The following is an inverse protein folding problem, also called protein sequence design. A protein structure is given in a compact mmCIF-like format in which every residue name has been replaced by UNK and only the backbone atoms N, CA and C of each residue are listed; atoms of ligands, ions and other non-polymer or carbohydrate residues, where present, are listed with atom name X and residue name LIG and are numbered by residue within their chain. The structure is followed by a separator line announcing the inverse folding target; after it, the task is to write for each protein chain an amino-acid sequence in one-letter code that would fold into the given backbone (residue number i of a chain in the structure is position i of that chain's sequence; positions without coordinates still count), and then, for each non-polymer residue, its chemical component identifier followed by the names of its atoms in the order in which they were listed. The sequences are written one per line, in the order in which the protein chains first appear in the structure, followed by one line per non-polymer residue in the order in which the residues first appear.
data_IF_356854137820
#
_entry.id   IF_356854137820
#
_cell.length_a   1.000
_cell.length_b   1.000
_cell.length_c   1.000
_cell.angle_alpha   90.00
_cell.angle_beta   90.00
_cell.angle_gamma   90.00
#
_symmetry.space_group_name_H-M   'P 1'
#
loop_
_entity.id
_entity.type
_entity.pdbx_description
1 polymer ?
#
# COMPACT_ATOMS: atom_id res chain seq x y z
N UNK A 1 -22.06 -21.54 -27.87
CA UNK A 1 -20.66 -21.85 -27.34
C UNK A 1 -20.59 -22.29 -25.92
N UNK A 2 -19.60 -23.60 -25.49
CA UNK A 2 -19.72 -24.21 -24.65
C UNK A 2 -18.81 -23.06 -23.35
N UNK A 3 -19.57 -22.91 -22.40
CA UNK A 3 -19.26 -21.91 -21.45
C UNK A 3 -17.47 -22.92 -20.81
N UNK A 4 -16.66 -22.39 -21.17
CA UNK A 4 -15.16 -23.18 -20.60
C UNK A 4 -15.45 -22.62 -19.65
N UNK A 5 -15.42 -23.72 -18.14
CA UNK A 5 -15.10 -23.47 -16.74
C UNK A 5 -14.04 -23.08 -16.57
N UNK A 6 -14.13 -21.64 -16.46
CA UNK A 6 -12.81 -20.80 -16.14
C UNK A 6 -12.53 -20.88 -14.58
N UNK A 7 -13.10 -21.20 -13.92
CA UNK A 7 -12.81 -21.92 -12.35
C UNK A 7 -11.37 -22.44 -12.05
N UNK A 8 -10.80 -21.21 -11.78
CA UNK A 8 -8.98 -21.75 -11.55
C UNK A 8 -9.14 -21.77 -9.96
N UNK A 9 -8.10 -22.39 -9.32
CA UNK A 9 -7.51 -22.66 -8.23
C UNK A 9 -6.03 -21.69 -8.22
N UNK A 10 -5.86 -21.08 -6.90
CA UNK A 10 -4.39 -20.37 -7.42
C UNK A 10 -3.91 -20.84 -5.73
N UNK A 11 -2.62 -21.30 -6.17
CA UNK A 11 -1.84 -21.46 -4.87
C UNK A 11 -0.93 -20.61 -3.83
N UNK A 12 -1.88 -20.19 -3.01
CA UNK A 12 -0.84 -18.94 -2.18
C UNK A 12 -0.13 -19.38 -0.55
N UNK A 13 0.66 -18.73 -0.29
CA UNK A 13 1.49 -19.46 1.09
C UNK A 13 1.21 -19.09 2.28
N UNK A 14 0.01 -18.09 2.30
CA UNK A 14 -0.64 -17.66 3.52
C UNK A 14 -1.99 -18.76 3.63
N UNK A 15 -3.00 -18.98 2.72
CA UNK A 15 -3.99 -19.19 2.63
C UNK A 15 -4.73 -20.72 2.10
N UNK A 16 -3.68 -21.07 1.39
CA UNK A 16 -3.88 -21.86 0.67
C UNK A 16 -4.14 -22.33 -0.76
N UNK A 17 -5.04 -22.82 -0.97
CA UNK A 17 -5.50 -22.53 -2.29
C UNK A 17 -6.84 -21.67 -2.02
N UNK A 18 -6.80 -20.72 -3.23
CA UNK A 18 -7.62 -19.67 -3.55
C UNK A 18 -8.12 -19.68 -4.77
N UNK A 19 -9.55 -19.86 -4.42
CA UNK A 19 -10.93 -20.48 -5.96
C UNK A 19 -10.86 -18.92 -6.24
N UNK A 20 -11.07 -18.83 -7.32
CA UNK A 20 -11.21 -17.53 -8.01
C UNK A 20 -13.10 -17.84 -7.91
N UNK A 21 -14.18 -16.67 -7.95
CA UNK A 21 -15.31 -16.89 -7.49
C UNK A 21 -16.11 -16.35 -9.02
N UNK A 22 -15.65 -16.12 -9.83
CA UNK A 22 -16.59 -16.31 -10.91
C UNK A 22 -15.59 -16.16 -12.32
N UNK A 23 -16.23 -16.46 -13.44
CA UNK A 23 -15.76 -16.21 -14.93
C UNK A 23 -14.94 -14.29 -15.41
N UNK A 24 -15.75 -13.76 -14.63
CA UNK A 24 -15.79 -12.41 -14.67
C UNK A 24 -14.35 -11.63 -13.86
N UNK A 25 -14.07 -11.83 -12.77
CA UNK A 25 -13.40 -12.03 -11.94
C UNK A 25 -11.99 -12.60 -12.67
N UNK A 26 -11.99 -13.89 -12.71
CA UNK A 26 -10.76 -14.86 -13.98
C UNK A 26 -10.55 -13.60 -14.70
N UNK A 27 -11.22 -13.01 -15.71
CA UNK A 27 -11.08 -12.15 -16.76
C UNK A 27 -9.93 -11.21 -16.45
N UNK A 28 -10.58 -10.65 -15.42
CA UNK A 28 -10.35 -9.11 -15.05
C UNK A 28 -8.66 -9.57 -14.02
N UNK A 29 -8.43 -10.46 -13.43
CA UNK A 29 -7.41 -11.51 -13.51
C UNK A 29 -6.20 -11.68 -14.84
N UNK A 30 -6.81 -11.74 -15.33
CA UNK A 30 -5.62 -11.82 -17.17
C UNK A 30 -5.94 -10.67 -17.43
N UNK A 31 -6.26 -9.79 -17.60
CA UNK A 31 -6.40 -8.57 -17.90
C UNK A 31 -5.05 -7.93 -17.69
N UNK A 32 -3.68 -7.52 -19.09
CA UNK A 32 -2.68 -6.95 -18.86
C UNK A 32 -2.65 -5.58 -17.36
N UNK A 33 -3.45 -5.13 -17.37
CA UNK A 33 -3.31 -4.11 -16.10
C UNK A 33 -3.38 -4.66 -14.66
N UNK A 34 -4.32 -5.45 -14.62
CA UNK A 34 -4.14 -6.38 -13.91
C UNK A 34 -2.40 -7.44 -13.15
N UNK A 35 -2.19 -8.00 -14.32
CA UNK A 35 -0.79 -9.14 -14.63
C UNK A 35 0.16 -7.83 -14.17
N UNK A 36 0.07 -6.94 -14.33
CA UNK A 36 1.69 -5.70 -13.84
C UNK A 36 1.36 -5.94 -12.49
N UNK A 37 0.54 -5.99 -11.59
CA UNK A 37 0.51 -6.31 -10.26
C UNK A 37 1.83 -7.30 -9.78
N UNK A 38 1.94 -8.75 -11.19
CA UNK A 38 2.76 -9.40 -10.44
C UNK A 38 4.34 -8.55 -10.43
N UNK A 39 4.52 -7.61 -11.07
CA UNK A 39 5.91 -7.19 -11.25
C UNK A 39 6.22 -5.71 -10.03
N UNK A 40 5.19 -5.39 -8.79
CA UNK A 40 5.16 -4.34 -7.92
C UNK A 40 5.06 -5.43 -6.50
N UNK A 41 6.33 -4.91 -5.90
CA UNK A 41 6.28 -5.50 -4.58
C UNK A 41 6.02 -4.90 -3.67
N UNK A 42 5.02 -5.29 -2.80
CA UNK A 42 4.14 -5.07 -1.71
C UNK A 42 4.91 -4.15 -0.88
N UNK A 43 6.08 -4.30 -0.65
CA UNK A 43 6.40 -3.47 0.76
C UNK A 43 7.99 -2.95 -0.05
N UNK A 44 7.29 -2.39 -1.26
CA UNK A 44 8.74 -1.47 -2.22
C UNK A 44 10.12 -1.81 -1.77
N UNK A 45 11.18 -1.64 -1.11
CA UNK A 45 12.36 -1.17 -0.32
C UNK A 45 12.55 -2.35 0.59
N UNK A 46 11.08 -2.62 1.12
CA UNK A 46 11.37 -3.14 2.84
C UNK A 46 12.28 -4.41 2.45
N UNK A 47 12.66 -5.52 1.33
CA UNK A 47 13.62 -6.42 1.25
C UNK A 47 14.69 -6.03 1.72
N UNK A 48 15.40 -4.45 1.77
CA UNK A 48 16.28 -4.31 1.89
C UNK A 48 17.12 -4.65 3.15
N UNK A 49 15.87 -4.83 3.98
CA UNK A 49 15.65 -5.14 5.98
C UNK A 49 15.37 -6.68 5.86
N UNK A 50 14.13 -6.64 5.44
CA UNK A 50 13.31 -7.81 5.71
C UNK A 50 13.86 -9.19 4.27
N UNK A 51 14.71 -10.02 4.00
CA UNK A 51 15.18 -10.20 2.73
C UNK A 51 14.02 -11.22 2.29
N UNK A 52 13.23 -11.85 3.00
CA UNK A 52 11.79 -12.62 2.30
C UNK A 52 10.80 -11.90 1.89
N UNK A 53 10.63 -10.29 2.11
CA UNK A 53 9.68 -9.44 1.76
C UNK A 53 9.92 -9.04 0.18
N UNK A 54 9.46 -10.22 -0.25
CA UNK A 54 9.31 -9.72 -1.91
C UNK A 54 7.88 -10.31 -2.70
N UNK A 55 7.14 -10.37 -1.79
CA UNK A 55 5.97 -10.89 -2.21
C UNK A 55 5.60 -9.46 -3.44
N UNK A 56 4.84 -9.90 -4.21
CA UNK A 56 3.98 -8.88 -4.82
C UNK A 56 2.41 -8.23 -4.22
N UNK A 57 2.34 -6.92 -5.09
CA UNK A 57 0.39 -6.73 -5.07
C UNK A 57 -0.10 -7.54 -5.52
N UNK A 58 0.37 -8.37 -6.45
CA UNK A 58 -0.72 -9.47 -7.09
C UNK A 58 -1.22 -10.28 -6.06
N UNK A 59 -0.10 -11.06 -5.64
CA UNK A 59 -0.16 -11.73 -4.29
C UNK A 59 -1.42 -11.46 -2.69
N UNK A 60 -1.70 -10.03 -2.73
CA UNK A 60 -1.49 -9.18 -1.65
C UNK A 60 -3.50 -9.43 -2.38
N UNK A 61 -3.42 -8.75 -3.28
CA UNK A 61 -5.14 -9.00 -3.71
C UNK A 61 -5.83 -10.20 -4.04
N UNK A 62 -5.07 -10.72 -4.32
CA UNK A 62 -5.62 -12.29 -4.48
C UNK A 62 -5.97 -12.84 -3.14
N UNK A 63 -5.27 -12.50 -1.83
CA UNK A 63 -5.38 -12.87 -0.03
C UNK A 63 -7.23 -12.08 -0.35
N UNK A 64 -6.70 -10.45 -0.29
CA UNK A 64 -7.84 -9.82 -0.05
C UNK A 64 -9.36 -10.50 -0.70
N UNK A 65 -9.14 -10.95 -2.00
CA UNK A 65 -10.50 -11.64 -2.30
C UNK A 65 -10.66 -12.71 -1.20
N UNK A 66 -10.17 -13.74 -1.34
CA UNK A 66 -9.94 -15.01 -0.06
C UNK A 66 -11.15 -14.80 1.15
N UNK A 67 -10.32 -13.61 1.80
CA UNK A 67 -10.97 -13.17 3.15
C UNK A 67 -12.16 -12.39 2.58
N UNK A 68 -12.24 -11.67 1.66
CA UNK A 68 -13.43 -11.49 1.09
C UNK A 68 -14.67 -12.39 1.09
N UNK A 69 -14.61 -13.39 0.29
CA UNK A 69 -15.17 -14.40 0.05
C UNK A 69 -15.57 -14.85 1.62
N UNK A 70 -14.85 -15.33 2.19
CA UNK A 70 -14.86 -15.84 3.50
C UNK A 70 -15.69 -14.72 4.31
N UNK A 71 -15.66 -13.70 4.36
CA UNK A 71 -17.17 -12.76 5.04
C UNK A 71 -17.96 -13.05 4.31
N UNK A 72 -18.36 -12.70 2.94
CA UNK A 72 -19.60 -12.70 2.51
C UNK A 72 -20.10 -14.03 2.73
N UNK A 73 -19.69 -15.26 2.58
CA UNK A 73 -19.77 -16.42 3.13
C UNK A 73 -20.51 -16.36 4.86
N UNK A 74 -19.61 -15.67 5.65
CA UNK A 74 -20.27 -15.84 7.46
C UNK A 74 -21.34 -14.67 7.41
N UNK A 75 -21.21 -13.48 7.11
CA UNK A 75 -22.48 -12.52 7.01
C UNK A 75 -23.75 -13.34 6.42
N UNK A 76 -23.78 -13.83 5.32
CA UNK A 76 -24.84 -14.64 4.57
C UNK A 76 -25.11 -15.42 5.48
N UNK A 77 -24.61 -16.51 6.43
CA UNK A 77 -24.80 -17.71 7.68
C UNK A 77 -25.33 -17.23 8.40
N UNK A 78 -24.79 -15.58 8.52
CA UNK A 78 -25.75 -15.07 10.39
C UNK A 78 -26.72 -14.03 9.45
N UNK A 79 -27.07 -14.45 8.31
CA UNK A 79 -28.46 -13.62 7.85
C UNK A 79 -28.80 -12.57 7.12
N UNK A 80 -27.19 -12.20 7.06
CA UNK A 80 -27.30 -10.73 6.16
C UNK A 80 -27.52 -11.06 4.68
N UNK A 81 -28.47 -10.36 4.06
CA UNK A 81 -28.90 -10.48 2.87
C UNK A 81 -27.89 -9.63 2.14
N UNK A 82 -27.28 -10.67 1.24
CA UNK A 82 -26.04 -10.24 -0.09
C UNK A 82 -26.31 -11.12 -1.27
N UNK A 83 -26.77 -10.56 -2.41
CA UNK A 83 -27.17 -11.17 -3.34
C UNK A 83 -25.81 -11.55 -4.13
N UNK A 84 -25.75 -12.18 -5.41
CA UNK A 84 -24.62 -12.79 -5.81
C UNK A 84 -24.32 -11.88 -6.86
N UNK A 85 -25.04 -10.83 -7.65
CA UNK A 85 -24.44 -9.57 -8.01
C UNK A 85 -23.75 -8.75 -6.72
N UNK A 86 -23.88 -8.25 -5.46
CA UNK A 86 -23.34 -8.03 -4.47
C UNK A 86 -21.94 -8.49 -4.26
N UNK A 87 -22.10 -9.58 -4.21
CA UNK A 87 -21.01 -10.42 -3.72
C UNK A 87 -20.17 -10.69 -4.67
N UNK A 88 -20.21 -10.52 -6.26
CA UNK A 88 -18.94 -10.18 -7.23
C UNK A 88 -18.38 -8.99 -7.39
N UNK A 89 -19.76 -7.92 -7.03
CA UNK A 89 -18.86 -6.53 -7.01
C UNK A 89 -18.39 -6.49 -5.69
N UNK A 90 -18.09 -6.92 -4.58
CA UNK A 90 -17.19 -6.80 -3.36
C UNK A 90 -15.82 -7.43 -3.98
N UNK A 91 -16.11 -8.65 -4.67
CA UNK A 91 -15.01 -9.15 -5.05
C UNK A 91 -13.95 -8.32 -5.91
N UNK A 92 -14.79 -7.98 -7.13
CA UNK A 92 -14.31 -6.89 -8.08
C UNK A 92 -13.55 -5.87 -7.53
N UNK A 93 -14.42 -5.27 -6.30
CA UNK A 93 -13.76 -3.71 -6.02
C UNK A 93 -12.42 -4.10 -4.51
N UNK A 94 -12.84 -5.28 -4.09
CA UNK A 94 -11.29 -5.82 -3.42
C UNK A 94 -10.37 -6.20 -4.00
N UNK A 95 -10.46 -6.57 -5.50
CA UNK A 95 -9.43 -6.81 -6.08
C UNK A 95 -8.54 -5.96 -6.89
N UNK A 96 -9.63 -5.31 -7.01
CA UNK A 96 -8.80 -3.59 -7.63
C UNK A 96 -8.46 -2.90 -7.66
N UNK A 97 -8.76 -3.00 -5.58
CA UNK A 97 -8.55 -1.57 -4.83
C UNK A 97 -7.45 -0.77 -4.68
N UNK A 98 -6.02 -1.93 -5.25
CA UNK A 98 -4.59 -1.61 -5.26
C UNK A 98 -4.12 -1.43 -6.86
N UNK A 99 -4.68 -1.55 -7.69
CA UNK A 99 -4.18 -1.29 -9.02
C UNK A 99 -3.68 -0.18 -9.53
N UNK A 100 -4.04 1.12 -8.62
CA UNK A 100 -3.93 2.08 -9.02
C UNK A 100 -2.11 2.45 -8.70
N UNK A 101 -1.50 1.59 -7.21
CA UNK A 101 -0.03 1.90 -6.93
C UNK A 101 0.68 1.52 -8.32
N UNK A 102 1.72 2.37 -7.83
CA UNK A 102 2.76 2.40 -9.16
C UNK A 102 4.28 2.03 -8.03
N UNK A 103 5.48 1.52 -9.38
CA UNK A 103 6.60 1.02 -8.57
C UNK A 103 6.83 1.64 -7.57
N UNK A 104 7.37 0.70 -6.25
CA UNK A 104 7.48 1.40 -5.04
C UNK A 104 6.80 2.28 -4.45
N UNK A 105 5.84 2.25 -4.51
CA UNK A 105 4.21 2.43 -4.15
C UNK A 105 4.44 4.04 -3.44
N UNK A 106 4.93 4.65 -2.37
CA UNK A 106 4.77 6.29 -1.75
C UNK A 106 6.31 6.47 -2.68
N UNK A 107 7.60 6.14 -3.23
CA UNK A 107 8.35 7.13 -3.57
C UNK A 107 7.71 7.41 -4.91
N UNK A 108 7.10 6.76 -5.60
CA UNK A 108 6.68 7.44 -7.09
C UNK A 108 5.25 8.77 -6.67
N UNK A 109 4.63 8.48 -5.62
CA UNK A 109 3.16 9.48 -5.56
C UNK A 109 4.35 10.82 -5.10
N UNK A 110 5.00 11.05 -4.20
CA UNK A 110 6.12 12.07 -3.88
C UNK A 110 7.03 12.33 -5.30
N UNK A 111 7.35 11.49 -6.44
CA UNK A 111 8.45 12.18 -7.18
C UNK A 111 8.04 11.82 -8.72
N UNK A 112 6.89 11.36 -8.86
CA UNK A 112 6.58 10.98 -10.24
C UNK A 112 5.18 11.25 -10.52
N UNK A 113 4.50 11.24 -10.07
CA UNK A 113 3.11 11.64 -10.48
C UNK A 113 2.37 12.33 -8.89
N UNK A 114 2.53 13.69 -8.90
CA UNK A 114 1.80 14.60 -8.32
C UNK A 114 0.59 14.84 -7.87
N UNK A 115 0.36 14.62 -6.70
CA UNK A 115 -1.40 15.39 -6.15
C UNK A 115 -2.41 14.55 -6.23
N UNK A 116 -2.46 13.36 -6.79
CA UNK A 116 -3.25 12.41 -6.78
C UNK A 116 -2.82 10.83 -6.31
N UNK A 117 -3.61 10.38 -5.75
CA UNK A 117 -3.46 9.06 -4.72
C UNK A 117 -3.59 7.57 -5.62
N UNK A 118 -3.25 6.66 -5.40
CA UNK A 118 -3.17 5.70 -5.89
C UNK A 118 -4.86 5.16 -6.00
N UNK A 119 -5.54 5.19 -4.93
CA UNK A 119 -7.24 5.31 -5.09
C UNK A 119 -7.61 5.56 -6.29
N UNK A 120 -7.27 6.94 -6.73
CA UNK A 120 -7.84 8.30 -7.72
C UNK A 120 -7.75 7.60 -8.74
N UNK A 121 -6.28 6.51 -8.85
CA UNK A 121 -5.79 6.01 -10.09
C UNK A 121 -6.25 4.60 -10.10
N UNK A 122 -6.50 4.00 -9.38
CA UNK A 122 -7.41 2.71 -8.99
C UNK A 122 -8.43 2.85 -9.95
N UNK A 123 -9.26 3.80 -9.48
CA UNK A 123 -10.52 4.10 -9.91
C UNK A 123 -10.83 4.67 -11.35
N UNK A 124 -9.53 5.09 -11.78
CA UNK A 124 -9.47 5.22 -13.33
C UNK A 124 -8.92 4.07 -13.96
N UNK A 125 -8.46 3.01 -13.43
CA UNK A 125 -8.25 1.77 -14.33
C UNK A 125 -9.16 1.22 -14.10
N UNK A 126 -10.48 1.17 -13.19
CA UNK A 126 -11.47 0.54 -13.33
C UNK A 126 -12.58 1.06 -13.98
N UNK A 127 -12.77 2.28 -14.29
CA UNK A 127 -13.66 3.04 -15.20
C UNK A 127 -13.23 2.20 -16.38
N UNK A 128 -11.61 2.36 -16.61
CA UNK A 128 -11.09 1.33 -18.27
C UNK A 128 -11.57 0.29 -18.45
N UNK A 129 -11.40 -0.56 -17.30
CA UNK A 129 -11.62 -2.36 -17.28
C UNK A 129 -12.99 -2.09 -17.26
N UNK A 130 -14.24 -0.88 -16.50
CA UNK A 130 -15.59 -1.72 -16.38
C UNK A 130 -16.15 -1.18 -18.25
N UNK A 131 -15.64 -0.57 -19.25
CA UNK A 131 -15.49 -0.52 -20.43
C UNK A 131 -15.22 -1.58 -21.28
N UNK A 132 -13.65 -2.23 -21.04
CA UNK A 132 -13.73 -3.58 -21.56
C UNK A 132 -14.52 -4.67 -21.59
N UNK A 133 -15.13 -4.64 -19.83
CA UNK A 133 -15.94 -5.37 -19.92
C UNK A 133 -18.03 -5.16 -20.33
N UNK A 134 -18.18 -4.49 -20.57
CA UNK A 134 -19.04 -3.79 -20.80
C UNK A 134 -20.31 -3.48 -20.21
N UNK A 135 -19.63 -2.47 -18.89
CA UNK A 135 -20.32 -1.97 -17.71
C UNK A 135 -20.61 -3.07 -16.13
N UNK A 136 -20.36 -4.16 -16.69
CA UNK A 136 -20.24 -5.25 -15.89
C UNK A 136 -19.51 -4.48 -13.97
N UNK A 137 -18.78 -3.69 -14.30
CA UNK A 137 -18.17 -3.06 -12.82
C UNK A 137 -18.45 -2.15 -11.91
N UNK A 138 -19.74 -1.58 -12.67
CA UNK A 138 -20.51 -0.47 -12.28
C UNK A 138 -20.77 -0.83 -10.50
N UNK A 139 -21.22 -2.12 -10.37
CA UNK A 139 -21.49 -2.35 -8.62
C UNK A 139 -20.27 -2.19 -8.04
N UNK A 140 -18.84 -2.94 -8.73
CA UNK A 140 -17.91 -2.92 -7.69
C UNK A 140 -17.21 -1.34 -7.87
N UNK A 141 -17.61 -0.33 -8.61
CA UNK A 141 -17.20 0.91 -8.70
C UNK A 141 -17.59 1.55 -7.77
N UNK A 142 -19.41 1.36 -7.39
CA UNK A 142 -20.10 2.41 -6.21
C UNK A 142 -19.31 1.72 -5.14
N UNK A 143 -19.24 0.17 -5.06
CA UNK A 143 -18.62 0.11 -3.53
C UNK A 143 -17.43 0.78 -3.30
N UNK A 144 -16.59 0.73 -4.47
CA UNK A 144 -15.11 1.64 -4.27
C UNK A 144 -15.09 3.07 -3.63
N UNK A 145 -16.19 3.25 -4.22
CA UNK A 145 -16.35 4.96 -4.44
C UNK A 145 -17.10 5.26 -3.17
N UNK A 146 -17.80 4.60 -2.20
CA UNK A 146 -18.58 5.04 -1.49
C UNK A 146 -20.03 5.47 -1.48
N UNK A 147 -20.65 4.91 -3.00
CA UNK A 147 -21.62 5.75 -3.50
C UNK A 147 -22.64 4.64 -3.27
N UNK A 148 -22.60 3.23 -3.40
CA UNK A 148 -23.67 2.07 -2.81
C UNK A 148 -24.22 2.57 -1.72
N UNK A 149 -25.30 2.32 -1.80
CA UNK A 149 -26.63 2.43 -0.91
C UNK A 149 -26.15 1.80 0.36
N UNK A 150 -25.58 0.68 0.07
CA UNK A 150 -25.01 -0.20 1.55
C UNK A 150 -23.95 -0.07 1.79
N UNK A 151 -23.78 0.48 3.15
CA UNK A 151 -22.43 1.45 3.56
C UNK A 151 -21.40 0.37 3.86
N UNK A 152 -21.99 -0.89 4.71
CA UNK A 152 -21.06 -2.23 5.23
C UNK A 152 -20.32 -2.41 3.86
N UNK A 153 -20.98 -2.64 2.58
CA UNK A 153 -20.30 -3.03 1.12
C UNK A 153 -18.86 -2.51 1.43
N UNK A 154 -18.83 -1.15 1.37
CA UNK A 154 -17.64 -0.29 1.08
C UNK A 154 -16.84 -0.35 2.28
N UNK A 155 -17.53 -0.37 3.39
CA UNK A 155 -16.64 -0.68 4.61
C UNK A 155 -15.34 -2.05 4.65
N UNK A 156 -15.86 -3.17 4.12
CA UNK A 156 -15.17 -5.06 3.80
C UNK A 156 -14.39 -4.03 2.91
N UNK A 157 -14.29 -2.99 1.97
CA UNK A 157 -13.06 -2.73 0.78
C UNK A 157 -12.09 -1.71 1.85
N UNK A 158 -12.90 -0.74 2.55
CA UNK A 158 -12.24 0.64 2.85
C UNK A 158 -12.50 1.10 4.41
N UNK A 159 -11.82 0.44 5.27
CA UNK A 159 -12.18 0.95 6.84
C UNK A 159 -11.75 0.48 7.86
N UNK A 160 -11.50 0.32 9.33
CA UNK A 160 -10.49 0.02 9.96
C UNK A 160 -10.23 -1.46 10.25
N UNK A 161 -11.02 -2.34 10.01
CA UNK A 161 -11.47 -3.34 9.93
C UNK A 161 -11.53 -3.92 8.39
N UNK A 162 -10.92 -3.68 7.55
CA UNK A 162 -11.49 -4.10 6.06
C UNK A 162 -10.73 -5.50 5.88
N UNK A 163 -10.41 -6.20 4.52
CA UNK A 163 -9.70 -7.66 4.26
C UNK A 163 -8.82 -6.92 3.99
N UNK A 164 -8.33 -5.45 3.50
CA UNK A 164 -7.02 -5.45 2.73
C UNK A 164 -6.22 -5.24 3.90
N UNK A 165 -6.41 -4.40 4.88
CA UNK A 165 -5.91 -4.75 6.55
C UNK A 165 -5.54 -6.18 6.64
N UNK A 166 -6.39 -6.61 6.79
CA UNK A 166 -6.60 -8.12 7.40
C UNK A 166 -5.66 -9.02 6.60
N UNK A 167 -5.32 -8.89 5.47
CA UNK A 167 -4.38 -9.68 4.62
C UNK A 167 -3.35 -9.35 4.88
N UNK A 168 -2.73 -7.93 4.53
CA UNK A 168 -1.57 -7.49 4.61
C UNK A 168 -0.76 -7.44 6.00
N UNK A 169 -1.69 -7.48 7.19
CA UNK A 169 -1.50 -7.35 8.15
C UNK A 169 -0.13 -8.96 8.28
N UNK A 170 -1.10 -10.10 7.98
CA UNK A 170 -0.81 -11.71 7.97
C UNK A 170 0.50 -11.49 6.94
N UNK A 171 0.06 -11.43 5.48
CA UNK A 171 1.21 -11.63 4.94
C UNK A 171 2.36 -11.15 5.15
N UNK A 172 2.16 -9.41 5.08
CA UNK A 172 3.53 -8.81 6.02
C UNK A 172 4.03 -9.52 7.05
N UNK A 173 3.85 -9.67 7.87
CA UNK A 173 4.11 -10.65 9.11
C UNK A 173 4.88 -11.81 8.59
N UNK A 174 4.16 -12.62 7.55
CA UNK A 174 4.94 -14.18 7.23
C UNK A 174 6.18 -13.34 6.35
N UNK A 175 5.46 -12.96 5.03
CA UNK A 175 7.20 -12.55 4.28
C UNK A 175 8.15 -11.73 5.41
N UNK A 176 7.88 -11.26 6.01
CA UNK A 176 8.97 -10.16 6.61
C UNK A 176 9.73 -11.07 8.04
N UNK A 177 8.69 -12.35 8.69
CA UNK A 177 9.41 -12.55 9.59
C UNK A 177 9.08 -12.00 11.14
N UNK A 178 8.28 -10.98 11.17
CA UNK A 178 7.79 -10.27 11.98
C UNK A 178 6.56 -11.19 12.66
N UNK A 179 6.48 -11.25 14.26
CA UNK A 179 5.42 -12.34 14.63
C UNK A 179 4.29 -11.50 14.87
N UNK A 180 4.39 -10.09 15.45
CA UNK A 180 3.70 -9.25 16.02
C UNK A 180 2.36 -8.65 15.17
N UNK A 181 2.69 -9.24 13.42
CA UNK A 181 1.46 -8.65 12.84
C UNK A 181 0.69 -10.53 12.53
N UNK A 182 0.90 -11.42 13.46
CA UNK A 182 -0.05 -12.57 12.82
C UNK A 182 -0.93 -12.28 14.19
N UNK A 183 -2.14 -12.01 12.88
CA UNK A 183 -4.07 -11.65 13.19
C UNK A 183 -3.68 -13.09 13.03
N UNK A 184 -5.13 -13.38 13.88
CA UNK A 184 -6.28 -14.79 13.42
C UNK A 184 -7.55 -13.86 12.63
N UNK A 185 -7.57 -13.79 10.83
CA UNK A 185 -7.70 -13.14 10.39
C UNK A 185 -9.45 -14.15 10.44
N UNK A 186 -9.51 -15.38 10.27
CA UNK A 186 -10.53 -16.16 10.26
C UNK A 186 -11.17 -16.35 11.50
N UNK A 187 -10.87 -15.70 12.56
CA UNK A 187 -11.71 -15.73 14.05
C UNK A 187 -12.39 -14.29 13.95
N UNK A 188 -11.58 -13.10 13.18
CA UNK A 188 -12.14 -11.79 13.51
C UNK A 188 -13.11 -11.56 12.40
N UNK A 189 -12.99 -12.44 11.15
CA UNK A 189 -14.13 -12.04 10.54
C UNK A 189 -15.20 -13.17 10.91
N UNK A 190 -15.26 -14.28 11.60
CA UNK A 190 -16.37 -14.87 11.87
C UNK A 190 -17.15 -13.85 13.64
N UNK A 191 -16.09 -12.90 13.73
CA UNK A 191 -16.79 -12.21 14.54
C UNK A 191 -17.54 -11.02 13.96
N UNK A 192 -17.64 -10.70 12.40
CA UNK A 192 -18.32 -9.78 12.07
C UNK A 192 -19.93 -9.97 11.33
N UNK A 193 -20.25 -8.88 11.90
CA UNK A 193 -22.10 -9.01 11.22
C UNK A 193 -22.35 -7.70 10.93
N UNK A 194 -23.71 -7.10 10.60
CA UNK A 194 -24.08 -5.93 10.31
C UNK A 194 -25.19 -5.02 10.73
N UNK A 195 -25.45 -4.53 11.08
CA UNK A 195 -26.27 -3.83 12.16
C UNK A 195 -26.55 -2.49 11.46
N UNK A 196 -27.80 -2.07 10.91
CA UNK A 196 -28.20 -0.91 10.19
C UNK A 196 -27.70 -0.37 8.71
N UNK A 197 -27.26 -1.16 7.96
CA UNK A 197 -26.16 -1.42 6.81
C UNK A 197 -24.93 -0.68 7.38
N UNK A 198 -23.81 -0.78 8.07
CA UNK A 198 -22.96 -1.06 9.19
C UNK A 198 -22.81 -2.42 9.39
N UNK A 199 -21.08 -2.11 9.40
CA UNK A 199 -19.73 -3.11 9.74
C UNK A 199 -20.06 -3.45 11.38
N UNK A 200 -20.33 -3.96 11.85
CA UNK A 200 -19.98 -4.16 13.34
C UNK A 200 -19.71 -5.39 13.72
N UNK A 201 -18.64 -5.82 14.81
CA UNK A 201 -18.09 -6.63 15.43
C UNK A 201 -18.78 -7.08 16.70
N UNK A 202 -18.87 -8.43 16.29
CA UNK A 202 -20.02 -9.15 17.97
C UNK A 202 -19.15 -9.05 19.21
N UNK A 203 -19.56 -8.65 20.36
CA UNK A 203 -19.18 -8.75 21.76
C UNK A 203 -17.96 -9.48 22.19
N UNK A 204 -18.06 -10.56 21.37
CA UNK A 204 -16.81 -11.98 21.52
C UNK A 204 -15.87 -11.44 21.07
N UNK A 205 -15.94 -10.81 19.92
CA UNK A 205 -14.75 -10.79 19.35
C UNK A 205 -14.32 -9.04 19.74
N UNK A 206 -14.38 -8.79 20.63
CA UNK A 206 -13.45 -7.51 21.09
C UNK A 206 -12.48 -7.51 21.39
N UNK A 207 -11.72 -8.98 22.09
CA UNK A 207 -10.10 -9.22 22.07
C UNK A 207 -9.04 -9.30 20.66
N UNK A 208 -10.26 -10.00 19.84
CA UNK A 208 -9.86 -9.84 18.26
C UNK A 208 -9.61 -8.56 17.70
N UNK A 209 -10.70 -7.47 17.82
CA UNK A 209 -10.27 -6.50 17.50
C UNK A 209 -9.13 -5.17 18.15
N UNK A 210 -8.80 -5.63 19.73
CA UNK A 210 -7.92 -5.30 20.73
C UNK A 210 -6.63 -6.03 19.68
N UNK A 211 -6.57 -6.95 19.36
CA UNK A 211 -5.22 -7.74 18.75
C UNK A 211 -4.94 -7.19 17.63
N UNK A 212 -6.01 -7.03 16.82
CA UNK A 212 -5.42 -6.50 15.35
C UNK A 212 -5.67 -5.24 15.29
N UNK A 213 -5.48 -4.02 16.27
CA UNK A 213 -5.22 -2.34 16.49
C UNK A 213 -3.74 -2.91 16.65
N UNK A 214 -3.09 -3.58 18.23
CA UNK A 214 -2.04 -3.74 18.70
C UNK A 214 -1.07 -4.00 17.32
N UNK A 215 -1.25 -5.09 16.94
CA UNK A 215 -0.40 -5.92 15.69
C UNK A 215 -0.34 -4.77 14.46
N UNK A 216 -1.44 -3.78 13.96
CA UNK A 216 -1.40 -2.88 13.06
C UNK A 216 -0.17 -1.78 14.07
N UNK A 217 -0.23 -1.68 15.08
CA UNK A 217 0.46 -0.16 15.19
C UNK A 217 2.20 -1.09 15.68
N UNK A 218 2.06 -2.57 15.63
CA UNK A 218 3.90 -2.85 15.99
C UNK A 218 4.54 -3.20 14.79
N UNK A 219 3.63 -3.63 13.45
CA UNK A 219 3.63 -3.80 12.39
C UNK A 219 4.56 -2.58 11.38
N UNK A 220 3.65 -1.34 11.98
CA UNK A 220 3.87 -0.02 11.34
C UNK A 220 5.24 0.29 12.00
N UNK A 221 5.39 0.54 13.51
CA UNK A 221 6.93 0.82 14.43
C UNK A 221 8.13 -0.15 13.36
N UNK A 222 7.72 -1.49 13.30
CA UNK A 222 8.64 -2.57 13.26
C UNK A 222 9.19 -2.62 11.86
N UNK A 223 8.00 -2.33 11.10
CA UNK A 223 8.10 -2.95 9.23
C UNK A 223 8.05 -1.78 8.43
N UNK A 224 6.65 -1.09 8.35
CA UNK A 224 6.46 -0.23 7.43
C UNK A 224 7.75 1.14 7.53
N UNK A 225 7.24 1.60 9.27
CA UNK A 225 8.59 2.88 9.26
C UNK A 225 9.89 2.39 10.09
N UNK A 226 10.33 0.97 9.45
CA UNK A 226 11.84 0.55 10.02
C UNK A 226 13.06 1.43 9.29
N UNK A 227 13.79 1.96 10.35
CA UNK A 227 14.68 3.15 10.02
C UNK A 227 15.20 3.25 8.51
N UNK A 228 15.57 1.90 8.17
CA UNK A 228 16.35 1.62 7.13
C UNK A 228 15.90 1.58 5.58
N UNK A 229 14.51 1.20 5.83
CA UNK A 229 13.60 1.08 4.81
C UNK A 229 13.28 2.71 4.46
N UNK A 230 12.42 3.39 5.85
CA UNK A 230 12.79 4.54 5.02
C UNK A 230 13.63 5.52 4.82
N UNK A 231 14.98 5.06 4.72
CA UNK A 231 16.20 5.54 4.44
C UNK A 231 16.30 5.15 2.82
N UNK A 232 16.05 3.91 2.34
CA UNK A 232 15.67 3.35 1.19
C UNK A 232 15.31 3.88 0.38
N UNK A 233 13.69 4.03 0.84
CA UNK A 233 12.62 5.21 0.22
C UNK A 233 13.54 6.60 0.19
N UNK A 234 13.96 7.13 1.08
CA UNK A 234 14.35 8.52 0.66
C UNK A 234 15.53 8.60 0.02
N UNK A 235 16.10 7.72 0.21
CA UNK A 235 17.23 7.47 -1.19
C UNK A 235 16.68 7.62 -3.11
N UNK A 236 15.71 6.57 -2.71
CA UNK A 236 15.20 6.60 -4.04
C UNK A 236 14.01 7.60 -4.70
N UNK A 237 13.42 8.05 -3.96
CA UNK A 237 12.49 9.82 -3.99
C UNK A 237 13.66 10.72 -4.09
N UNK A 238 15.17 11.04 -4.14
CA UNK A 238 15.93 12.04 -4.25
C UNK A 238 16.85 11.54 -5.86
N UNK A 239 17.07 10.05 -5.94
CA UNK A 239 17.52 9.81 -7.05
C UNK A 239 16.45 9.64 -8.08
N UNK A 240 14.82 9.92 -8.24
CA UNK A 240 14.10 9.99 -9.04
C UNK A 240 14.02 11.44 -9.59
N UNK A 241 13.92 12.62 -8.86
CA UNK A 241 14.19 14.05 -8.37
C UNK A 241 14.94 14.05 -9.09
N UNK A 242 16.84 13.57 -9.19
CA UNK A 242 17.84 13.80 -9.73
C UNK A 242 17.85 13.71 -11.38
N UNK A 243 17.15 12.23 -11.34
CA UNK A 243 16.83 12.14 -13.00
C UNK A 243 15.72 13.43 -13.78
N UNK A 244 14.67 13.89 -13.15
CA UNK A 244 13.71 14.51 -13.50
C UNK A 244 14.94 15.92 -13.54
N UNK A 245 15.81 16.31 -12.42
CA UNK A 245 16.22 17.96 -12.75
C UNK A 245 17.62 17.53 -14.19
N UNK A 246 17.86 16.20 -14.08
CA UNK A 246 19.08 16.60 -15.42
C UNK A 246 17.78 16.10 -16.70
N UNK A 247 17.03 15.73 -16.86
CA UNK A 247 16.44 15.40 -18.29
C UNK A 247 15.65 16.89 -18.48
N UNK A 248 15.46 17.69 -17.28
CA UNK A 248 15.07 18.89 -17.74
C UNK A 248 16.25 20.47 -18.08
N UNK A 249 17.36 19.36 -17.30
CA UNK A 249 18.38 20.30 -18.13
C UNK A 249 18.90 19.75 -19.84
N UNK A 250 18.54 19.00 -20.10
CA UNK A 250 18.17 18.70 -21.60
C UNK A 250 19.42 17.00 -21.45
N UNK A 251 19.88 16.77 -20.47
CA UNK A 251 20.47 15.19 -20.61
C UNK A 251 19.77 14.26 -21.03
N UNK A 252 20.42 13.01 -21.49
CA UNK A 252 19.84 11.84 -21.87
C UNK A 252 20.10 10.78 -21.08
N UNK A 253 18.90 10.47 -20.26
CA UNK A 253 19.28 9.29 -19.42
C UNK A 253 18.88 8.03 -19.93
N UNK A 254 19.02 6.46 -19.90
CA UNK A 254 19.00 5.03 -20.21
C UNK A 254 18.12 4.86 -19.20
N UNK A 255 16.50 4.64 -19.54
CA UNK A 255 15.33 4.07 -19.35
C UNK A 255 14.01 3.96 -19.96
N UNK A 256 13.37 3.00 -19.63
CA UNK A 256 12.03 2.39 -20.28
C UNK A 256 11.05 3.69 -21.13
N UNK A 257 10.73 3.44 -21.80
CA UNK A 257 9.84 4.48 -22.38
C UNK A 257 8.81 4.76 -21.36
N UNK A 258 8.25 3.89 -20.49
CA UNK A 258 7.12 4.29 -19.92
C UNK A 258 7.78 5.39 -18.46
N UNK A 259 8.79 4.67 -18.04
CA UNK A 259 9.64 5.94 -16.73
C UNK A 259 9.97 7.15 -17.60
N UNK A 260 10.76 7.05 -18.60
CA UNK A 260 11.14 8.13 -19.54
C UNK A 260 9.84 9.21 -19.94
N UNK A 261 8.68 9.02 -19.66
CA UNK A 261 7.63 9.78 -20.31
C UNK A 261 7.39 10.34 -18.53
N UNK A 262 6.88 9.44 -17.53
CA UNK A 262 7.18 10.24 -16.12
C UNK A 262 8.23 11.22 -15.90
N UNK A 263 9.62 10.91 -16.40
CA UNK A 263 10.68 11.39 -15.79
C UNK A 263 10.79 12.75 -16.62
N UNK A 264 10.16 12.65 -17.74
CA UNK A 264 10.00 14.01 -18.90
C UNK A 264 9.19 15.08 -18.54
N UNK A 265 7.77 14.72 -18.13
CA UNK A 265 6.91 14.98 -18.13
C UNK A 265 6.19 14.96 -16.89
N UNK A 266 5.50 16.70 -16.46
CA UNK A 266 5.10 16.70 -14.92
C UNK A 266 3.60 16.30 -14.97
N UNK A 267 3.40 15.50 -14.37
CA UNK A 267 2.13 14.76 -14.60
C UNK A 267 1.77 15.11 -13.08
N UNK A 268 0.32 15.65 -12.96
CA UNK A 268 -0.57 16.24 -11.96
C UNK A 268 -2.27 15.57 -12.25
N UNK A 269 -2.67 15.54 -10.80
CA UNK A 269 -4.35 15.60 -11.14
C UNK A 269 -5.12 15.95 -12.52
N UNK A 270 -4.91 17.14 -12.40
CA UNK A 270 -5.30 17.68 -13.20
C UNK A 270 -5.13 17.23 -15.15
N UNK A 271 -3.78 16.71 -15.29
CA UNK A 271 -3.04 16.20 -16.73
C UNK A 271 -3.13 14.89 -16.58
N UNK A 272 -3.99 14.39 -15.82
CA UNK A 272 -4.04 12.87 -16.09
C UNK A 272 -4.66 12.17 -17.01
N UNK A 273 -4.04 12.10 -18.13
CA UNK A 273 -5.09 11.67 -19.21
C UNK A 273 -5.37 10.08 -19.57
N UNK A 274 -6.13 9.63 -20.31
CA UNK A 274 -6.32 8.29 -20.94
C UNK A 274 -4.60 7.69 -21.25
N UNK A 275 -3.97 8.60 -21.61
CA UNK A 275 -2.68 8.43 -22.40
C UNK A 275 -1.48 8.31 -20.88
N UNK A 276 -2.04 9.03 -20.05
CA UNK A 276 -1.00 8.86 -18.97
C UNK A 276 -1.45 7.84 -18.31
N UNK A 277 -2.63 7.27 -18.00
CA UNK A 277 -3.15 5.72 -17.73
C UNK A 277 -2.25 4.72 -18.32
N UNK A 278 -2.31 4.86 -19.44
CA UNK A 278 -2.13 3.31 -20.45
C UNK A 278 -0.43 3.83 -20.37
N UNK A 279 0.64 4.78 -20.37
CA UNK A 279 1.92 4.91 -19.55
C UNK A 279 1.74 3.97 -17.99
N UNK A 280 1.44 4.42 -17.19
CA UNK A 280 1.13 4.39 -16.18
C UNK A 280 1.15 2.65 -16.41
N UNK A 281 0.32 2.33 -16.71
CA UNK A 281 0.37 0.56 -16.85
C UNK A 281 1.34 -0.02 -17.08
N UNK A 282 2.64 0.50 -17.94
CA UNK A 282 3.20 0.08 -18.25
C UNK A 282 4.87 -0.02 -17.34
N UNK A 283 4.30 0.73 -16.65
CA UNK A 283 5.37 1.00 -15.48
C UNK A 283 5.33 0.22 -14.26
N UNK A 284 6.67 -0.46 -13.97
CA UNK A 284 6.71 -1.36 -12.82
C UNK A 284 7.81 -1.32 -11.76
N UNK A 285 8.28 -2.08 -10.90
CA UNK A 285 9.48 -2.05 -10.20
C UNK A 285 10.85 -2.23 -11.62
N UNK A 286 10.50 -3.05 -12.13
CA UNK A 286 11.80 -3.89 -12.89
C UNK A 286 12.06 -2.26 -13.95
N UNK A 287 10.84 -1.48 -13.89
CA UNK A 287 11.72 0.28 -14.97
C UNK A 287 12.39 1.03 -14.16
N UNK A 288 12.42 0.78 -12.97
CA UNK A 288 13.24 1.76 -11.89
C UNK A 288 14.83 0.89 -12.02
N UNK A 289 14.71 -0.25 -11.11
CA UNK A 289 16.01 -0.92 -11.28
C UNK A 289 16.99 -1.17 -12.30
N UNK A 290 15.91 -1.56 -13.48
CA UNK A 290 17.02 -1.60 -14.93
C UNK A 290 17.46 0.13 -15.01
N UNK A 291 16.92 1.01 -14.69
CA UNK A 291 17.72 2.47 -15.09
C UNK A 291 18.74 2.72 -14.06
N UNK A 292 18.46 2.43 -12.74
CA UNK A 292 19.45 2.22 -11.90
C UNK A 292 20.35 1.94 -11.95
N UNK A 293 20.30 0.29 -12.68
CA UNK A 293 21.68 -0.20 -12.88
C UNK A 293 22.54 0.33 -14.32
N UNK A 294 21.96 1.38 -14.85
CA UNK A 294 22.56 2.46 -16.18
C UNK A 294 23.05 3.93 -15.67
N UNK A 295 22.42 3.71 -14.94
CA UNK A 295 22.78 5.27 -13.76
C UNK A 295 23.51 5.10 -13.03
N UNK A 296 24.25 4.17 -12.45
CA UNK A 296 25.31 3.85 -11.44
C UNK A 296 26.54 3.94 -12.51
N UNK A 297 26.86 4.37 -13.65
CA UNK A 297 28.08 4.75 -14.52
C UNK A 297 27.35 5.84 -15.05
N UNK A 298 26.12 6.76 -14.92
CA UNK A 298 26.12 8.38 -15.67
C UNK A 298 27.63 9.00 -14.85
N UNK A 299 27.74 10.10 -15.91
CA UNK A 299 28.69 10.95 -15.12
C UNK A 299 28.70 11.77 -13.88
N UNK A 300 27.19 12.03 -13.94
CA UNK A 300 26.94 12.88 -12.78
C UNK A 300 27.14 12.16 -11.62
N UNK A 301 27.97 12.94 -10.31
CA UNK A 301 27.99 11.97 -9.08
C UNK A 301 26.72 12.26 -8.25
N UNK A 302 25.89 12.81 -7.78
CA UNK A 302 24.92 12.40 -7.68
C UNK A 302 23.95 10.96 -8.15
N UNK A 303 23.62 11.15 -8.95
CA UNK A 303 22.79 10.19 -9.49
C UNK A 303 23.67 8.63 -9.86
N UNK A 304 24.49 8.65 -9.96
CA UNK A 304 25.62 8.02 -9.65
C UNK A 304 25.57 6.80 -8.58
N UNK A 305 25.92 8.08 -7.58
CA UNK A 305 25.88 7.28 -5.95
C UNK A 305 24.54 7.19 -5.21
N UNK A 306 23.81 7.57 -5.75
CA UNK A 306 22.47 7.25 -5.07
C UNK A 306 22.23 5.86 -5.50
N UNK A 307 22.26 5.53 -7.03
CA UNK A 307 21.92 4.57 -7.63
C UNK A 307 22.79 3.64 -7.04
N UNK A 308 24.07 3.15 -6.55
CA UNK A 308 24.93 2.21 -6.39
C UNK A 308 24.68 2.39 -4.38
N UNK A 309 24.36 3.66 -3.90
CA UNK A 309 23.57 3.41 -2.72
C UNK A 309 22.42 2.06 -2.94
N UNK A 310 21.56 2.47 -3.68
CA UNK A 310 20.39 1.32 -3.14
C UNK A 310 20.76 -0.06 -3.97
N UNK A 311 21.47 -0.48 -5.09
CA UNK A 311 22.04 -1.21 -5.63
C UNK A 311 22.86 -2.13 -4.97
N UNK A 312 23.83 -1.69 -3.74
CA UNK A 312 24.86 -2.20 -3.20
C UNK A 312 23.84 -2.33 -1.99
N UNK A 313 23.40 -1.64 -1.49
CA UNK A 313 22.70 -1.60 -0.05
C UNK A 313 23.64 -0.83 1.14
N UNK A 314 24.19 0.19 0.17
CA UNK A 314 24.98 0.84 0.92
C UNK A 314 24.47 2.44 1.47
N UNK A 315 23.07 2.18 1.76
CA UNK A 315 22.53 2.91 2.46
C UNK A 315 23.37 4.40 3.46
N UNK A 316 22.38 5.05 3.81
CA UNK A 316 22.82 6.40 4.78
C UNK A 316 22.70 5.64 6.33
N UNK A 317 23.42 6.30 6.78
CA UNK A 317 23.09 6.29 8.52
C UNK A 317 22.18 7.31 8.69
N UNK A 318 21.01 6.58 9.48
CA UNK A 318 19.57 7.45 9.99
C UNK A 318 19.90 7.25 11.58
N UNK A 319 19.56 8.76 12.05
CA UNK A 319 19.06 8.62 13.35
C UNK A 319 17.68 8.94 13.53
N UNK A 320 16.50 8.32 14.89
CA UNK A 320 15.44 8.54 14.92
C UNK A 320 15.47 9.07 16.11
N UNK A 321 14.51 10.11 16.55
CA UNK A 321 14.11 10.51 18.07
C UNK A 321 12.41 11.11 18.00
N UNK A 322 12.29 11.53 18.91
CA UNK A 322 11.16 11.90 19.45
C UNK A 322 10.77 13.26 19.32
N UNK A 323 12.09 13.92 19.10
CA UNK A 323 11.88 15.43 18.96
C UNK A 323 12.35 15.76 17.57
N UNK A 324 12.34 16.92 17.35
CA UNK A 324 13.06 17.18 15.79
C UNK A 324 14.77 17.52 16.28
N UNK A 325 15.28 17.65 15.45
CA UNK A 325 17.09 18.12 15.08
C UNK A 325 17.21 19.52 15.18
N UNK A 326 18.35 19.70 16.03
CA UNK A 326 18.94 21.06 15.82
C UNK A 326 19.68 21.25 15.05
N UNK A 327 19.41 23.01 14.09
CA UNK A 327 20.05 23.30 13.38
C UNK A 327 21.58 23.32 13.03
N UNK A 328 22.02 23.21 14.79
CA UNK A 328 23.29 23.25 14.68
C UNK A 328 24.08 21.72 14.19
N UNK A 329 23.32 20.81 14.67
CA UNK A 329 23.86 19.32 14.58
C UNK A 329 23.48 19.00 13.05
N UNK A 330 22.40 19.66 12.55
CA UNK A 330 22.28 19.17 10.84
C UNK A 330 23.29 20.12 10.26
N UNK A 331 24.02 21.54 10.22
CA UNK A 331 24.73 22.17 10.04
C UNK A 331 26.28 21.08 10.17
N UNK A 332 26.44 20.31 11.72
CA UNK A 332 27.67 19.82 11.89
C UNK A 332 27.47 18.37 11.04
N UNK A 333 27.01 18.16 10.79
CA UNK A 333 26.86 16.52 9.71
C UNK A 333 26.52 16.79 8.29
N UNK A 334 26.33 17.92 7.96
CA UNK A 334 27.10 18.41 6.49
C UNK A 334 28.40 19.04 6.30
N UNK A 335 28.95 19.87 7.44
CA UNK A 335 30.08 19.85 7.51
C UNK A 335 31.23 18.57 7.59
N UNK A 336 31.04 17.28 7.96
CA UNK A 336 31.38 16.29 7.92
C UNK A 336 31.40 15.15 6.46
N UNK A 337 30.00 15.92 5.75
CA UNK A 337 29.91 14.84 4.84
C UNK A 337 30.85 15.82 3.28
N UNK A 338 30.54 16.95 3.49
CA UNK A 338 32.10 18.47 2.48
C UNK A 338 33.34 17.58 2.88
N UNK A 339 33.91 17.16 4.70
CA UNK A 339 35.12 16.54 4.35
C UNK A 339 34.95 14.91 3.65
N UNK A 340 34.18 14.32 3.37
CA UNK A 340 33.98 13.35 2.74
C UNK A 340 33.59 13.09 1.17
N UNK A 341 33.74 14.20 0.88
CA UNK A 341 33.86 14.62 -0.58
C UNK A 341 32.58 15.14 -1.61
N UNK A 342 31.67 15.22 -0.63
CA UNK A 342 30.15 15.80 -1.52
C UNK A 342 30.12 17.10 -1.24
N UNK A 343 29.70 17.96 -2.42
CA UNK A 343 29.79 18.83 -3.01
C UNK A 343 28.66 19.82 -2.04
N UNK A 344 29.12 21.04 -1.77
CA UNK A 344 28.12 21.74 -0.99
C UNK A 344 26.49 21.66 -1.67
N UNK A 345 26.62 22.38 -3.23
CA UNK A 345 25.09 22.34 -4.08
C UNK A 345 24.42 20.75 -3.97
N UNK A 346 25.55 19.88 -3.59
CA UNK A 346 24.88 18.05 -3.62
C UNK A 346 24.04 17.62 -2.53
N UNK A 347 24.53 18.52 -1.33
CA UNK A 347 24.59 18.45 -0.08
C UNK A 347 23.14 17.55 0.41
N UNK A 348 21.82 18.33 -0.67
CA UNK A 348 20.53 18.20 -0.12
C UNK A 348 20.14 16.63 -0.55
N UNK A 349 21.26 16.02 -1.16
CA UNK A 349 20.80 14.56 -1.91
C UNK A 349 21.56 13.57 -0.84
N UNK A 350 22.26 14.38 0.11
CA UNK A 350 23.14 12.94 1.41
C UNK A 350 22.70 13.76 2.60
N UNK A 351 22.30 14.89 3.13
CA UNK A 351 22.20 15.25 4.44
C UNK A 351 20.49 15.63 4.15
N UNK A 352 19.75 15.00 5.10
CA UNK A 352 18.62 15.48 4.94
C UNK A 352 17.41 14.93 6.30
N UNK A 353 16.46 16.03 6.19
CA UNK A 353 15.71 15.42 7.43
C UNK A 353 13.88 14.93 7.45
N UNK A 354 12.99 14.51 7.81
CA UNK A 354 12.03 14.24 8.15
C UNK A 354 11.62 13.86 8.93
N UNK A 355 9.69 13.60 8.75
CA UNK A 355 9.33 12.95 10.27
C UNK A 355 8.66 11.57 9.63
N UNK A 356 8.48 10.63 10.34
CA UNK A 356 7.55 9.66 10.01
C UNK A 356 6.14 9.68 11.11
N UNK A 357 5.01 9.25 10.83
CA UNK A 357 3.62 10.08 11.87
C UNK A 357 3.36 8.07 11.70
N UNK A 358 2.47 7.76 12.24
CA UNK A 358 1.58 6.53 12.53
C UNK A 358 0.27 6.82 13.49
N UNK A 359 -0.72 6.59 13.13
CA UNK A 359 -1.99 6.31 13.72
C UNK A 359 -2.34 5.02 13.40
N UNK A 360 -2.85 4.13 14.56
CA UNK A 360 -2.95 2.90 14.49
C UNK A 360 -4.79 2.62 14.62
N UNK A 361 -5.24 3.96 15.19
CA UNK A 361 -7.04 3.81 15.26
C UNK A 361 -6.98 5.21 15.08
N UNK A 362 -8.04 5.21 13.57
CA UNK A 362 -8.41 6.99 13.52
C UNK A 362 -10.14 6.91 13.89
N UNK A 363 -10.62 7.40 15.05
CA UNK A 363 -11.79 7.22 15.09
C UNK A 363 -12.33 8.54 14.53
N UNK A 364 -12.43 9.98 13.79
CA UNK A 364 -12.49 10.22 13.10
C UNK A 364 -13.11 10.02 11.60
N UNK A 365 -12.26 9.09 11.67
CA UNK A 365 -12.37 8.74 9.41
C UNK A 365 -13.83 7.93 10.34
N UNK A 366 -13.73 6.70 10.72
CA UNK A 366 -14.79 5.66 11.03
C UNK A 366 -13.72 5.13 12.57
N UNK A 367 -15.20 4.95 13.37
CA UNK A 367 -15.43 4.35 14.39
C UNK A 367 -16.17 3.17 14.48
N UNK A 368 -14.95 2.14 15.07
CA UNK A 368 -15.56 0.61 15.23
C UNK A 368 -16.81 0.20 16.32
N UNK A 369 -17.48 -0.31 15.91
CA UNK A 369 -18.82 -0.68 16.55
C UNK A 369 -18.68 -2.27 16.91
N UNK A 370 -18.95 -2.16 18.36
CA UNK A 370 -19.48 -3.35 18.53
C UNK A 370 -20.98 -4.54 18.70
N UNK A 371 -21.20 -4.96 18.19
CA UNK A 371 -22.66 -5.38 18.76
C UNK A 371 -22.98 -6.29 20.37
N UNK A 372 -23.74 -5.62 21.12
CA UNK A 372 -23.69 -6.58 22.23
C UNK A 372 -24.46 -7.53 22.38
N UNK A 373 -24.41 -8.52 23.09
CA UNK A 373 -25.26 -9.30 23.65
C UNK A 373 -26.64 -9.42 23.82
N UNK A 374 -26.61 -8.18 23.95
CA UNK A 374 -28.38 -7.54 24.50
C UNK A 374 -28.87 -6.50 22.74
N UNK A 375 -28.30 -6.81 21.77
CA UNK A 375 -28.53 -5.91 20.41
C UNK A 375 -28.33 -4.84 20.64
N UNK A 376 -27.42 -4.14 21.66
CA UNK A 376 -27.50 -2.75 21.50
C UNK A 376 -26.03 -2.49 20.08
N UNK A 377 -25.82 -1.46 19.89
CA UNK A 377 -24.68 -1.14 19.22
C UNK A 377 -23.88 0.11 19.91
N UNK A 378 -22.77 -0.16 20.19
CA UNK A 378 -21.83 0.96 21.24
C UNK A 378 -20.46 0.87 20.57
N UNK A 379 -19.57 2.05 20.96
CA UNK A 379 -18.48 2.06 20.38
C UNK A 379 -17.70 1.21 20.98
N UNK A 380 -16.71 0.76 20.50
CA UNK A 380 -15.23 0.40 20.40
C UNK A 380 -14.59 1.05 21.85
N UNK A 381 -14.31 2.01 22.17
CA UNK A 381 -13.52 3.06 22.92
C UNK A 381 -14.48 2.45 24.41
N UNK A 382 -15.74 2.31 24.48
CA UNK A 382 -16.43 2.56 25.38
C UNK A 382 -16.92 1.24 26.51
N UNK A 383 -16.45 0.01 25.70
CA UNK A 383 -16.51 -1.68 25.33
C UNK A 383 -14.95 -2.00 26.00
N UNK A 384 -14.34 -1.34 25.68
CA UNK A 384 -12.53 -1.91 25.37
C UNK A 384 -12.17 -2.25 27.33
N UNK A 385 -12.33 -3.32 27.84
CA UNK A 385 -11.48 -3.09 28.74
C UNK A 385 -10.10 -3.27 29.23
N UNK A 386 -9.50 -4.24 27.97
CA UNK A 386 -8.21 -4.80 28.47
C UNK A 386 -7.31 -3.64 27.94
N UNK A 387 -7.73 -2.83 26.86
CA UNK A 387 -6.68 -2.26 26.38
C UNK A 387 -7.03 -0.41 26.12
N UNK A 388 -5.97 0.57 26.69
CA UNK A 388 -6.36 1.85 26.78
C UNK A 388 -6.02 2.06 24.78
N UNK A 389 -7.40 2.59 24.16
CA UNK A 389 -7.29 2.61 22.94
C UNK A 389 -6.93 4.00 22.53
N UNK A 390 -6.48 4.88 23.65
CA UNK A 390 -6.16 6.49 23.51
C UNK A 390 -4.91 6.68 23.06
N UNK A 391 -3.90 6.02 23.41
CA UNK A 391 -2.86 5.90 22.45
C UNK A 391 -2.07 5.36 21.68
N UNK A 392 -3.84 4.38 21.14
CA UNK A 392 -3.74 4.04 19.52
C UNK A 392 -4.22 5.02 18.02
N UNK A 393 -5.32 5.99 19.23
CA UNK A 393 -5.92 6.78 18.47
C UNK A 393 -4.94 8.29 18.20
N UNK A 394 -3.68 8.44 18.92
CA UNK A 394 -3.18 9.54 18.65
C UNK A 394 -2.09 9.30 17.63
N UNK A 395 -1.78 10.19 17.00
CA UNK A 395 -0.63 10.64 16.32
C UNK A 395 0.48 10.45 16.52
N UNK A 396 1.26 9.65 16.29
CA UNK A 396 2.49 9.47 16.96
C UNK A 396 3.65 9.81 15.96
N UNK A 397 4.68 10.58 16.00
CA UNK A 397 5.63 11.30 15.34
C UNK A 397 6.87 10.97 15.53
N UNK A 398 7.77 10.66 14.29
CA UNK A 398 9.56 10.15 14.95
C UNK A 398 9.98 11.04 14.16
N UNK A 399 11.04 12.21 14.11
CA UNK A 399 12.13 12.87 13.32
C UNK A 399 13.44 12.03 13.50
N UNK A 400 13.86 11.91 11.93
CA UNK A 400 14.91 11.45 11.29
C UNK A 400 15.81 12.23 10.74
N UNK A 401 16.91 11.95 11.07
CA UNK A 401 18.11 12.63 10.12
C UNK A 401 18.82 11.45 9.69
N UNK A 402 19.01 11.77 8.17
CA UNK A 402 20.34 10.60 6.92
C UNK A 402 21.56 11.35 7.09
N UNK A 403 22.01 10.88 6.66
CA UNK A 403 23.56 11.43 6.21
C UNK A 403 24.52 10.42 6.10
N UNK A 404 25.74 10.61 5.45
CA UNK A 404 26.75 9.46 4.94
C UNK A 404 27.25 8.70 5.99
N UNK A 405 27.94 7.52 5.81
CA UNK A 405 28.57 7.04 6.61
C UNK A 405 29.85 7.10 6.69
#
# INVERSE_FOLDING_TARGET
MRSRNKLKIINDPIYGFIHIPSTLVFDIIEHPYFQRLRRINQMALSYLVFPGAKHTRFEHVLGCVFLMQKTVEMLRFKGVQISDKEAEGLYIAILLHDIGHGPFSHAMEHSIVEGISHEEISLRFMQELNKVFNGKLETAIAMFQSTYPRKFMHQLISSQLDMDRADYLKRDSFYTGVAEGNINSERLISMLNVRNDELVVEEKGLYSVEKFLIARRLMYWQVYLHKTSVAAEQILIRLLNRAKELVQQGQKLTMSTALAFFVKNKISKDNFSQEVLEMFARLDDTDIISAMKEWQFYPDAVLSKLSKMLLNRDLPKIKVRLNDFEEQKIKRLQKLSLAKGIDEKDMKYFVFTGVMTNRAYNPEKEIIKILTKNGRVVELSKTSEAINLEPLSQVTERYYICYPK
#
